data_IF_738192584029
#
_entry.id   IF_738192584029
#
_cell.length_a   1.000
_cell.length_b   1.000
_cell.length_c   1.000
_cell.angle_alpha   90.00
_cell.angle_beta   90.00
_cell.angle_gamma   90.00
#
_symmetry.space_group_name_H-M   'P 1'
#
loop_
_entity.id
_entity.type
_entity.pdbx_description
1 polymer ?
#
# COMPACT_ATOMS: atom_id res chain seq x y z
N UNK A 1 8.19 -7.92 -24.67
CA UNK A 1 7.31 -8.03 -23.89
C UNK A 1 7.40 -7.76 -22.53
N UNK A 2 6.55 -6.58 -22.22
CA UNK A 2 6.56 -6.40 -20.43
C UNK A 2 5.14 -6.57 -20.10
N UNK A 3 5.10 -8.04 -19.03
CA UNK A 3 3.61 -8.26 -18.78
C UNK A 3 3.31 -7.09 -18.22
N UNK A 4 2.25 -6.21 -18.62
CA UNK A 4 1.52 -5.29 -17.64
C UNK A 4 0.51 -5.76 -16.12
N UNK A 5 1.65 -5.60 -15.44
CA UNK A 5 0.82 -6.86 -14.11
C UNK A 5 -0.44 -5.92 -13.30
N UNK A 6 -1.62 -5.74 -14.36
CA UNK A 6 -3.41 -5.81 -14.06
C UNK A 6 -3.08 -7.23 -13.24
N UNK A 7 -3.13 -6.77 -11.27
CA UNK A 7 -3.75 -7.61 -10.56
C UNK A 7 -4.49 -6.67 -9.61
N UNK A 8 -5.57 -6.57 -9.78
CA UNK A 8 -6.61 -5.48 -9.25
C UNK A 8 -6.51 -5.96 -7.07
N UNK A 9 -5.14 -6.75 -6.59
CA UNK A 9 -5.08 -7.40 -5.27
C UNK A 9 -3.73 -6.76 -5.44
N UNK A 10 -3.37 -5.54 -5.42
CA UNK A 10 -2.62 -4.45 -4.91
C UNK A 10 -2.58 -3.27 -5.23
N UNK A 11 -3.84 -2.39 -5.13
CA UNK A 11 -3.88 -0.88 -5.17
C UNK A 11 -2.91 0.02 -5.04
N UNK A 12 -2.42 0.89 -5.54
CA UNK A 12 -1.28 1.23 -5.37
C UNK A 12 0.01 0.84 -4.74
N UNK A 13 0.25 -0.39 -5.09
CA UNK A 13 1.83 -0.86 -4.68
C UNK A 13 2.50 -1.98 -5.29
N UNK A 14 3.10 -3.19 -4.92
CA UNK A 14 3.50 -4.32 -5.78
C UNK A 14 3.61 -5.02 -4.98
N UNK A 15 3.64 -6.60 -6.13
CA UNK A 15 3.99 -8.20 -5.48
C UNK A 15 5.60 -8.23 -5.53
N UNK A 16 6.04 -8.77 -4.52
CA UNK A 16 7.24 -9.16 -4.44
C UNK A 16 7.52 -10.49 -4.39
N UNK A 17 6.82 -11.30 -4.76
CA UNK A 17 6.72 -12.69 -4.48
C UNK A 17 6.79 -13.51 -2.87
N UNK A 18 7.50 -13.21 -1.92
CA UNK A 18 7.43 -12.75 -0.90
C UNK A 18 6.38 -12.46 0.31
N UNK A 19 6.26 -11.06 -0.54
CA UNK A 19 5.14 -10.16 0.20
C UNK A 19 4.62 -9.52 -1.07
N UNK A 20 3.30 -9.07 -0.36
CA UNK A 20 2.77 -8.28 -1.36
C UNK A 20 1.94 -6.87 -0.76
N UNK A 21 2.34 -5.46 -1.13
CA UNK A 21 1.83 -4.98 -0.37
C UNK A 21 0.90 -3.69 -1.33
N UNK A 22 0.14 -3.08 -0.59
CA UNK A 22 -0.67 -2.08 -1.20
C UNK A 22 -0.80 -0.68 -0.30
N UNK A 23 -1.11 0.28 -0.71
CA UNK A 23 -1.45 1.80 -0.32
C UNK A 23 -2.19 2.60 -0.27
N UNK A 24 -3.04 3.61 1.03
CA UNK A 24 -3.64 4.86 0.36
C UNK A 24 -2.63 5.94 0.70
N UNK A 25 -3.64 6.95 0.99
CA UNK A 25 -2.52 8.38 0.78
C UNK A 25 -1.89 8.04 2.34
N UNK A 26 -2.64 7.56 3.54
CA UNK A 26 -2.64 7.73 4.68
C UNK A 26 -1.95 6.16 5.46
N UNK A 27 -2.71 5.21 4.77
CA UNK A 27 -1.61 4.12 5.12
C UNK A 27 -1.41 3.17 4.12
N UNK A 28 -0.89 1.66 4.59
CA UNK A 28 0.15 0.45 3.90
C UNK A 28 -0.76 -0.93 4.17
N UNK A 29 -1.59 -1.50 3.63
CA UNK A 29 -1.63 -2.72 3.45
C UNK A 29 -0.17 -3.77 3.23
N UNK A 30 0.02 -4.86 4.46
CA UNK A 30 1.33 -5.29 3.97
C UNK A 30 0.54 -7.51 3.84
N UNK A 31 0.44 -7.61 3.11
CA UNK A 31 0.39 -9.66 2.46
C UNK A 31 1.49 -10.48 2.75
N UNK A 32 2.09 -11.37 3.76
CA UNK A 32 2.86 -12.41 3.41
C UNK A 32 2.58 -13.91 3.47
N UNK A 33 3.51 -14.14 2.30
CA UNK A 33 2.43 -15.96 1.72
C UNK A 33 2.94 -16.52 3.19
N UNK A 34 2.65 -17.20 4.01
CA UNK A 34 3.37 -18.15 4.99
C UNK A 34 3.62 -19.60 4.75
N UNK A 35 4.91 -19.75 5.28
CA UNK A 35 4.80 -21.67 4.66
C UNK A 35 3.72 -22.10 5.96
N UNK A 36 3.18 -23.28 5.44
CA UNK A 36 1.75 -24.38 6.04
C UNK A 36 2.49 -25.02 7.63
N UNK A 37 4.13 -24.38 7.73
CA UNK A 37 4.49 -25.42 8.78
C UNK A 37 4.29 -24.31 9.90
N UNK A 38 3.61 -22.89 9.71
CA UNK A 38 3.74 -22.13 10.88
C UNK A 38 2.15 -22.56 11.43
N UNK A 39 1.23 -22.74 12.42
CA UNK A 39 0.46 -23.21 12.70
C UNK A 39 -0.80 -22.26 14.00
N UNK A 40 0.30 -21.50 14.32
CA UNK A 40 0.54 -20.64 15.56
C UNK A 40 0.73 -18.72 14.97
N UNK A 41 -0.53 -18.07 15.95
CA UNK A 41 0.10 -16.61 15.78
C UNK A 41 1.62 -16.20 17.05
N UNK A 42 1.60 -17.68 17.57
CA UNK A 42 2.62 -17.32 18.58
C UNK A 42 4.15 -18.01 17.78
N UNK A 43 4.12 -18.74 16.63
CA UNK A 43 5.34 -18.80 15.97
C UNK A 43 5.82 -17.45 15.12
N UNK A 44 5.03 -16.43 15.29
CA UNK A 44 5.51 -15.14 14.31
C UNK A 44 6.10 -14.10 15.47
N UNK A 45 6.83 -13.37 15.07
CA UNK A 45 7.53 -12.38 15.74
C UNK A 45 7.11 -10.91 14.53
N UNK A 46 6.51 -10.23 14.75
CA UNK A 46 6.14 -8.77 14.38
C UNK A 46 7.13 -8.03 14.95
N UNK A 47 7.62 -6.84 15.32
CA UNK A 47 8.59 -5.67 15.29
C UNK A 47 8.40 -4.87 14.66
N UNK A 48 8.22 -3.37 15.17
CA UNK A 48 7.99 -2.46 14.43
C UNK A 48 8.65 -1.00 15.26
N UNK A 49 9.27 -0.45 14.63
CA UNK A 49 9.78 1.36 14.70
C UNK A 49 9.16 2.12 14.13
N UNK A 50 9.40 3.51 13.96
CA UNK A 50 9.00 4.01 13.19
C UNK A 50 9.44 3.70 11.75
N UNK A 51 10.45 3.39 11.67
CA UNK A 51 11.28 3.32 10.26
C UNK A 51 11.74 1.97 10.04
N UNK A 52 11.39 1.02 11.10
CA UNK A 52 11.69 -0.42 10.56
C UNK A 52 10.70 -0.88 10.75
N UNK A 53 11.02 -2.30 10.21
CA UNK A 53 10.37 -3.60 10.22
C UNK A 53 10.88 -5.05 10.33
N UNK A 54 11.05 -5.92 11.28
CA UNK A 54 11.36 -6.94 11.61
C UNK A 54 10.39 -8.13 11.86
N UNK A 55 9.92 -8.94 10.78
CA UNK A 55 8.98 -10.32 10.80
C UNK A 55 9.99 -11.25 10.54
N UNK A 56 9.52 -12.19 11.82
CA UNK A 56 10.48 -13.90 12.15
C UNK A 56 9.51 -14.74 12.31
N UNK A 57 9.71 -15.84 11.95
CA UNK A 57 8.72 -16.74 12.01
C UNK A 57 9.49 -17.79 12.67
N UNK A 58 9.19 -18.99 13.71
CA UNK A 58 9.53 -20.12 14.13
C UNK A 58 9.44 -21.48 13.05
N UNK A 59 10.84 -21.82 12.90
CA UNK A 59 11.07 -23.19 11.81
C UNK A 59 10.75 -24.62 13.04
N UNK A 60 11.75 -24.29 14.33
CA UNK A 60 11.66 -25.75 15.00
C UNK A 60 11.74 -24.71 16.72
N UNK A 61 11.90 -25.58 17.89
CA UNK A 61 12.05 -25.18 18.93
C UNK A 61 12.83 -24.36 19.31
N UNK A 62 13.02 -23.18 19.29
CA UNK A 62 14.38 -22.35 19.82
C UNK A 62 14.81 -21.81 18.64
N UNK A 63 14.42 -22.24 17.50
CA UNK A 63 14.92 -21.35 15.59
C UNK A 63 14.12 -20.55 15.15
N UNK A 64 14.42 -19.28 14.86
CA UNK A 64 13.45 -18.19 14.55
C UNK A 64 14.40 -17.80 13.34
N UNK A 65 13.29 -18.24 12.20
CA UNK A 65 13.99 -17.22 10.96
C UNK A 65 13.37 -15.87 10.84
N UNK A 66 14.34 -15.22 9.73
CA UNK A 66 13.83 -13.87 9.82
C UNK A 66 13.58 -13.80 8.15
N UNK A 67 12.02 -13.67 8.03
CA UNK A 67 11.69 -13.09 6.97
C UNK A 67 11.39 -11.88 6.15
N UNK A 68 11.90 -10.85 7.14
CA UNK A 68 11.58 -9.62 6.81
C UNK A 68 12.45 -8.73 7.56
N UNK A 69 13.46 -8.53 6.91
CA UNK A 69 14.27 -6.91 7.63
C UNK A 69 14.48 -6.10 7.19
N UNK A 70 13.79 -4.73 7.28
CA UNK A 70 14.19 -3.58 6.80
C UNK A 70 13.18 -2.50 6.99
N UNK A 71 13.91 -1.69 6.37
CA UNK A 71 13.97 0.07 6.72
C UNK A 71 12.74 0.34 5.93
N UNK A 72 11.60 1.22 6.52
CA UNK A 72 10.74 1.90 5.48
C UNK A 72 11.49 2.93 4.95
N UNK A 73 10.42 3.30 3.74
CA UNK A 73 11.22 4.32 3.30
C UNK A 73 10.98 5.74 4.01
N UNK A 74 9.51 5.54 4.54
CA UNK A 74 8.95 6.79 5.58
C UNK A 74 8.54 6.71 7.14
N UNK A 75 8.05 7.46 7.47
CA UNK A 75 8.36 7.09 8.76
C UNK A 75 6.60 6.50 8.92
N UNK A 76 6.54 5.61 9.66
CA UNK A 76 5.03 5.33 9.97
C UNK A 76 4.91 5.16 11.68
N UNK A 77 3.61 5.46 12.17
CA UNK A 77 3.27 5.44 13.66
C UNK A 77 2.99 4.07 14.24
N UNK A 78 4.31 3.59 14.88
CA UNK A 78 4.15 2.32 15.65
C UNK A 78 2.72 1.63 16.74
N UNK A 79 2.58 2.47 17.43
CA UNK A 79 1.34 2.58 17.95
C UNK A 79 0.11 2.25 17.27
N UNK A 80 0.09 2.44 16.03
CA UNK A 80 -1.41 2.30 15.41
C UNK A 80 -0.78 1.14 14.52
N UNK A 81 0.41 0.30 14.60
CA UNK A 81 0.99 -1.03 13.66
C UNK A 81 -0.54 -2.29 14.52
N UNK A 82 -1.18 -2.74 12.84
CA UNK A 82 -1.97 -3.74 13.53
C UNK A 82 -1.74 -5.06 12.60
N UNK A 83 -1.01 -6.44 13.28
CA UNK A 83 -1.25 -7.36 12.47
C UNK A 83 -2.20 -8.57 12.78
N UNK A 84 -2.97 -9.37 11.90
CA UNK A 84 -3.38 -10.35 11.60
C UNK A 84 -2.83 -12.16 10.77
N UNK A 85 -3.32 -13.14 11.82
CA UNK A 85 -2.71 -14.05 11.33
C UNK A 85 -3.84 -15.06 10.58
N UNK A 86 -3.69 -15.44 9.37
CA UNK A 86 -4.68 -16.92 8.90
C UNK A 86 -3.74 -17.99 8.70
N UNK A 87 -4.40 -18.85 8.52
CA UNK A 87 -3.28 -20.45 8.02
C UNK A 87 -2.81 -19.92 6.48
N UNK A 88 -1.69 -19.49 6.58
CA UNK A 88 -0.95 -19.17 5.23
C UNK A 88 -0.69 -18.02 4.91
N UNK A 89 -1.14 -16.83 5.95
CA UNK A 89 -1.25 -15.46 5.45
C UNK A 89 -0.74 -14.53 6.70
N UNK A 90 0.23 -13.85 6.65
CA UNK A 90 -0.06 -12.90 7.54
C UNK A 90 -0.57 -11.56 6.86
N UNK A 91 -0.95 -10.44 7.21
CA UNK A 91 -1.58 -9.63 6.97
C UNK A 91 -0.84 -8.17 7.63
N UNK A 92 -0.50 -7.22 7.89
CA UNK A 92 0.09 -6.31 8.78
C UNK A 92 -0.47 -4.94 8.11
N UNK A 93 -1.46 -4.41 8.68
CA UNK A 93 -1.49 -2.73 8.62
C UNK A 93 -0.73 -1.63 9.37
N UNK A 94 -0.56 -0.66 8.76
CA UNK A 94 0.69 0.25 8.94
C UNK A 94 -0.16 2.05 8.79
N UNK A 95 -0.29 2.14 9.96
CA UNK A 95 -0.33 3.79 9.54
C UNK A 95 1.00 4.91 9.00
N UNK A 96 0.89 5.54 8.53
CA UNK A 96 1.95 6.47 7.87
C UNK A 96 1.60 8.01 8.97
N UNK A 97 2.94 8.01 8.98
CA UNK A 97 3.06 9.55 10.10
C UNK A 97 2.76 10.94 8.92
N UNK A 98 2.83 10.70 7.83
CA UNK A 98 2.65 12.15 6.69
C UNK A 98 1.45 11.21 5.86
N UNK A 99 0.79 11.75 5.32
CA UNK A 99 -0.13 11.62 4.07
C UNK A 99 0.73 11.77 2.82
N UNK A 100 1.09 10.61 1.86
CA UNK A 100 2.01 10.61 1.00
C UNK A 100 1.95 9.63 0.19
N UNK A 101 2.16 9.58 -0.85
CA UNK A 101 2.94 8.26 -1.63
C UNK A 101 3.64 8.07 -1.43
N UNK A 102 3.86 6.22 -1.36
CA UNK A 102 5.35 6.11 -1.28
C UNK A 102 5.42 5.05 -2.57
N UNK A 103 7.15 5.59 -2.95
CA UNK A 103 7.45 4.97 -4.41
C UNK A 103 7.89 3.55 -3.81
N UNK A 104 7.64 3.09 -2.30
CA UNK A 104 8.32 1.56 -2.45
C UNK A 104 7.43 1.65 -0.90
N UNK A 105 7.70 0.38 -0.66
CA UNK A 105 7.42 0.12 0.96
C UNK A 105 9.13 0.25 1.43
N UNK A 106 10.21 -0.87 1.42
CA UNK A 106 11.10 -1.02 1.96
C UNK A 106 12.30 -0.07 0.93
N UNK A 107 13.11 0.75 1.72
CA UNK A 107 14.28 1.37 0.74
C UNK A 107 15.36 0.33 0.23
N UNK A 108 15.10 -1.20 -0.01
CA UNK A 108 16.08 -1.64 -0.66
C UNK A 108 14.78 -2.35 -1.59
N UNK A 109 13.66 -1.98 -2.11
CA UNK A 109 13.25 -2.75 -2.98
C UNK A 109 13.01 -1.69 -4.36
N UNK A 110 13.04 -2.18 -5.28
CA UNK A 110 12.92 -1.83 -6.54
C UNK A 110 11.65 -1.06 -6.31
N UNK A 111 11.83 0.69 -7.09
CA UNK A 111 10.69 1.55 -6.63
C UNK A 111 9.46 1.49 -7.47
N UNK A 112 8.54 1.77 -7.17
CA UNK A 112 7.27 1.97 -8.51
C UNK A 112 7.18 3.16 -8.96
N UNK A 113 6.48 3.72 -10.22
CA UNK A 113 6.81 5.06 -10.48
C UNK A 113 5.40 4.82 -10.27
N UNK A 114 5.46 6.34 -9.37
CA UNK A 114 3.76 6.98 -8.95
C UNK A 114 3.33 7.46 -10.17
N UNK A 115 3.32 7.98 -10.64
CA UNK A 115 2.65 8.98 -11.91
C UNK A 115 2.31 7.97 -12.95
N UNK A 116 2.56 6.59 -12.82
CA UNK A 116 1.82 5.90 -13.78
C UNK A 116 0.27 4.77 -13.23
N UNK A 117 0.89 5.01 -11.65
CA UNK A 117 -0.21 4.37 -11.30
C UNK A 117 -1.71 5.59 -10.89
N UNK A 118 -2.91 4.51 -11.10
CA UNK A 118 -4.15 5.07 -11.05
C UNK A 118 -4.41 5.44 -9.58
N UNK A 119 -3.91 7.33 -9.61
CA UNK A 119 -4.36 7.62 -8.56
C UNK A 119 -5.53 8.56 -8.33
N UNK A 120 -6.61 7.56 -9.43
CA UNK A 120 -8.04 7.80 -10.11
C UNK A 120 -8.86 7.11 -9.15
N UNK A 121 -9.49 7.41 -7.97
CA UNK A 121 -10.94 6.51 -7.89
C UNK A 121 -12.18 6.82 -8.82
N UNK A 122 -12.74 5.86 -9.16
CA UNK A 122 -13.94 6.16 -10.06
C UNK A 122 -14.84 7.09 -9.66
N UNK A 123 -15.28 7.81 -10.59
CA UNK A 123 -16.71 8.62 -10.29
C UNK A 123 -17.43 8.09 -9.94
N UNK A 124 -17.74 6.56 -9.67
CA UNK A 124 -19.22 5.99 -9.46
C UNK A 124 -18.89 6.01 -7.62
N UNK A 125 -17.58 6.28 -7.09
CA UNK A 125 -17.47 6.14 -5.83
C UNK A 125 -17.30 7.27 -5.06
N UNK A 126 -18.07 8.65 -5.46
CA UNK A 126 -18.31 9.78 -5.20
C UNK A 126 -19.30 10.03 -4.43
N UNK A 127 -19.71 10.57 -3.29
CA UNK A 127 -21.02 10.44 -2.80
C UNK A 127 -21.61 11.85 -3.47
N UNK A 128 -23.05 12.21 -3.44
CA UNK A 128 -23.52 12.92 -4.34
C UNK A 128 -23.12 14.40 -4.27
N UNK A 129 -22.73 14.51 -3.03
CA UNK A 129 -22.01 16.29 -2.54
C UNK A 129 -20.62 15.87 -3.64
N UNK A 130 -19.90 15.28 -4.03
CA UNK A 130 -18.88 15.19 -4.57
C UNK A 130 -18.93 15.61 -5.81
N UNK A 131 -19.80 14.12 -6.49
CA UNK A 131 -19.96 14.34 -7.76
C UNK A 131 -20.52 15.86 -7.89
N UNK A 132 -21.21 16.63 -7.41
CA UNK A 132 -21.81 18.59 -7.79
C UNK A 132 -20.84 18.80 -7.75
N UNK A 133 -19.69 18.88 -6.83
CA UNK A 133 -18.69 19.85 -6.89
C UNK A 133 -17.56 19.67 -8.04
N UNK A 134 -17.31 17.79 -8.52
CA UNK A 134 -17.00 17.53 -9.67
C UNK A 134 -17.37 18.49 -11.03
N UNK A 135 -19.25 17.98 -11.33
CA UNK A 135 -19.69 19.00 -12.32
C UNK A 135 -19.26 20.25 -12.59
N UNK A 136 -19.74 20.81 -11.18
CA UNK A 136 -19.15 22.31 -11.16
C UNK A 136 -17.75 23.13 -11.99
N UNK A 137 -16.76 21.97 -11.53
CA UNK A 137 -15.26 22.34 -11.97
C UNK A 137 -14.79 21.85 -13.06
N UNK A 138 -16.14 20.86 -14.00
CA UNK A 138 -15.80 20.43 -15.68
C UNK A 138 -16.72 21.88 -15.87
N UNK A 139 -17.92 22.20 -15.45
CA UNK A 139 -18.53 23.16 -15.79
C UNK A 139 -17.46 24.86 -16.28
N UNK A 140 -17.02 24.95 -15.11
CA UNK A 140 -16.20 26.11 -15.13
C UNK A 140 -15.02 25.77 -15.83
N UNK A 141 -14.42 24.47 -16.02
CA UNK A 141 -13.40 24.33 -17.13
C UNK A 141 -13.48 24.64 -18.86
N UNK A 142 -15.13 23.91 -18.90
CA UNK A 142 -15.49 24.09 -20.23
C UNK A 142 -15.76 25.58 -20.53
N UNK A 143 -15.81 26.35 -19.51
CA UNK A 143 -16.32 28.10 -19.84
C UNK A 143 -14.76 28.33 -19.97
N UNK A 144 -14.18 28.31 -19.58
CA UNK A 144 -12.60 28.45 -19.63
C UNK A 144 -11.88 28.41 -21.02
N UNK A 145 -12.42 26.83 -21.55
CA UNK A 145 -11.68 26.61 -22.79
C UNK A 145 -12.26 27.00 -24.07
N UNK A 146 -13.97 27.23 -24.00
CA UNK A 146 -14.57 28.03 -24.77
C UNK A 146 -13.92 29.90 -24.98
N UNK A 147 -13.99 30.37 -23.66
CA UNK A 147 -13.17 31.35 -23.78
C UNK A 147 -11.93 31.58 -24.64
N UNK A 148 -10.98 30.85 -24.16
CA UNK A 148 -9.62 30.86 -24.79
C UNK A 148 -9.74 30.59 -26.36
N UNK A 149 -10.92 29.77 -26.98
CA UNK A 149 -11.23 29.51 -28.38
C UNK A 149 -11.84 30.65 -28.54
N UNK A 150 -12.51 31.74 -28.62
CA UNK A 150 -13.28 32.77 -28.76
C UNK A 150 -11.99 33.96 -29.32
N UNK A 151 -11.53 33.66 -28.26
CA UNK A 151 -10.21 34.70 -28.38
C UNK A 151 -9.02 34.56 -29.05
N UNK A 152 -8.87 33.53 -29.96
CA UNK A 152 -8.11 32.84 -30.56
C UNK A 152 -8.29 32.95 -32.39
#
# INVERSE_FOLDING_TARGET
>A
MIKKQTSGDTYCGADRGIFKWSQTISDLDVVLNLAPTIQSPSDIRVKTCSDNILVQLQISQNNWETILEDSFTDKIKPDEVVWTYEPGKLSIHLEKQQEKWWDSFLTKEPKINLQEMELTRPVSDLSEEEEMTLQKLWNEQLEKICKIKSES
#
